data_IF_143556196284
#
_entry.id   IF_143556196284
#
_cell.length_a   1.000
_cell.length_b   1.000
_cell.length_c   1.000
_cell.angle_alpha   90.00
_cell.angle_beta   90.00
_cell.angle_gamma   90.00
#
_symmetry.space_group_name_H-M   'P 1'
#
loop_
_entity.id
_entity.type
_entity.pdbx_description
1 polymer ?
#
# COMPACT_ATOMS: atom_id res chain seq x y z
N UNK A 1 13.42 2.20 -14.35
CA UNK A 1 12.74 2.66 -12.93
C UNK A 1 11.31 3.60 -13.42
N UNK A 2 10.12 3.46 -13.69
CA UNK A 2 9.43 4.62 -14.01
C UNK A 2 9.55 5.79 -13.37
N UNK A 3 9.83 6.86 -13.71
CA UNK A 3 10.00 8.57 -13.16
C UNK A 3 8.54 9.10 -12.92
N UNK A 4 8.33 8.33 -11.32
CA UNK A 4 7.04 8.62 -11.40
C UNK A 4 7.10 8.98 -9.80
N UNK A 5 6.37 10.10 -8.99
CA UNK A 5 6.43 10.22 -7.55
C UNK A 5 5.67 9.10 -6.60
N UNK A 6 5.14 7.70 -7.30
CA UNK A 6 5.13 6.72 -6.66
C UNK A 6 6.25 5.73 -6.52
N UNK A 7 7.21 6.21 -7.08
CA UNK A 7 8.14 5.25 -7.50
C UNK A 7 8.53 4.18 -6.91
N UNK A 8 8.80 4.50 -5.37
CA UNK A 8 9.24 3.88 -4.29
C UNK A 8 8.08 3.13 -3.48
N UNK A 9 6.58 3.37 -3.57
CA UNK A 9 5.83 2.37 -3.24
C UNK A 9 5.46 0.85 -4.19
N UNK A 10 5.70 2.00 -5.71
CA UNK A 10 5.78 0.77 -6.77
C UNK A 10 6.78 -0.48 -6.23
N UNK A 11 7.94 -0.28 -6.24
CA UNK A 11 8.65 -1.14 -6.05
C UNK A 11 8.45 -2.08 -4.71
N UNK A 12 8.23 -1.26 -3.63
CA UNK A 12 7.72 -2.11 -2.35
C UNK A 12 6.50 -3.15 -2.90
N UNK A 13 5.38 -2.45 -3.61
CA UNK A 13 4.11 -3.57 -3.93
C UNK A 13 4.48 -4.67 -4.98
N UNK A 14 5.57 -3.78 -5.77
CA UNK A 14 6.15 -5.00 -6.75
C UNK A 14 6.41 -6.31 -5.71
N UNK A 15 7.68 -5.76 -4.99
CA UNK A 15 8.31 -6.83 -3.98
C UNK A 15 7.27 -7.43 -3.39
N UNK A 16 6.60 -6.99 -2.48
CA UNK A 16 5.43 -7.94 -2.38
C UNK A 16 4.64 -8.64 -2.92
N UNK A 17 4.65 -8.81 -4.23
CA UNK A 17 4.20 -10.05 -5.43
C UNK A 17 4.82 -10.89 -5.49
N UNK A 18 6.34 -10.59 -5.08
CA UNK A 18 7.52 -11.76 -5.35
C UNK A 18 7.56 -12.63 -4.13
N UNK A 19 6.93 -12.30 -2.94
CA UNK A 19 6.90 -12.92 -2.25
C UNK A 19 4.82 -13.98 -1.74
N UNK A 20 4.10 -13.30 -2.57
CA UNK A 20 3.07 -13.43 -2.21
C UNK A 20 2.76 -14.97 -2.76
N UNK A 21 3.42 -15.14 -4.04
CA UNK A 21 3.63 -16.03 -4.87
C UNK A 21 4.31 -17.90 -4.02
N UNK A 22 5.13 -17.52 -2.51
CA UNK A 22 5.82 -18.16 -2.42
C UNK A 22 5.43 -19.32 -1.62
N UNK A 23 4.05 -19.06 -0.71
CA UNK A 23 3.35 -19.97 -0.24
C UNK A 23 3.89 -19.77 1.27
N UNK A 24 4.83 -19.43 1.61
CA UNK A 24 5.53 -19.85 2.91
C UNK A 24 4.74 -18.87 4.44
N UNK A 25 5.03 -18.99 5.29
CA UNK A 25 4.15 -18.18 6.33
C UNK A 25 5.32 -16.85 6.41
N UNK A 26 6.69 -16.92 6.27
CA UNK A 26 7.43 -15.84 6.57
C UNK A 26 7.02 -15.34 5.31
N UNK A 27 7.16 -15.64 3.81
CA UNK A 27 6.85 -15.02 2.72
C UNK A 27 5.58 -14.06 3.01
N UNK A 28 4.88 -14.96 3.45
CA UNK A 28 3.28 -14.02 3.90
C UNK A 28 3.22 -12.80 4.77
N UNK A 29 4.65 -13.44 5.78
CA UNK A 29 4.83 -11.45 6.43
C UNK A 29 5.58 -10.50 5.70
N UNK A 30 6.35 -11.32 5.08
CA UNK A 30 7.57 -10.36 4.20
C UNK A 30 6.84 -9.20 3.15
N UNK A 31 5.63 -10.05 2.48
CA UNK A 31 4.13 -9.70 1.19
C UNK A 31 3.58 -8.67 2.32
N UNK A 32 3.00 -8.92 3.14
CA UNK A 32 2.40 -7.82 4.13
C UNK A 32 2.80 -7.26 4.62
N UNK A 33 3.85 -6.93 5.12
CA UNK A 33 4.90 -5.49 5.65
C UNK A 33 5.40 -4.85 4.15
N UNK A 34 5.76 -5.69 3.08
CA UNK A 34 5.80 -4.69 1.94
C UNK A 34 4.34 -3.74 1.33
N UNK A 35 3.56 -4.31 1.54
CA UNK A 35 2.44 -4.23 1.08
C UNK A 35 2.07 -2.58 2.52
N UNK A 36 2.11 -2.67 3.24
CA UNK A 36 1.96 -1.79 4.39
C UNK A 36 2.71 -0.60 4.09
N UNK A 37 4.19 -0.64 3.83
CA UNK A 37 5.33 0.13 3.51
C UNK A 37 4.66 0.75 1.95
N UNK A 38 4.41 0.21 1.34
CA UNK A 38 3.89 0.73 0.40
C UNK A 38 2.88 1.98 0.13
N UNK A 39 1.57 1.23 0.98
CA UNK A 39 0.58 2.14 1.02
C UNK A 39 1.14 3.43 2.05
N UNK A 40 2.05 3.47 2.94
CA UNK A 40 2.44 4.27 4.06
C UNK A 40 2.91 5.14 3.19
N UNK A 41 4.30 4.57 2.18
CA UNK A 41 4.50 5.73 1.38
C UNK A 41 4.18 6.19 0.33
N UNK A 42 2.83 5.97 -0.47
CA UNK A 42 1.83 6.18 -1.21
C UNK A 42 1.17 7.35 -0.62
N UNK A 43 0.81 7.27 0.58
CA UNK A 43 0.23 8.61 1.68
C UNK A 43 0.70 9.68 1.61
N UNK A 44 2.40 9.21 2.19
CA UNK A 44 3.26 10.06 2.59
C UNK A 44 3.83 10.87 1.41
N UNK A 45 3.83 10.15 0.84
CA UNK A 45 4.54 10.96 -1.13
C UNK A 45 3.22 11.82 -1.67
N UNK A 46 1.97 11.22 -1.50
CA UNK A 46 0.62 11.87 -2.38
C UNK A 46 0.45 13.43 -1.49
N UNK A 47 0.83 13.50 0.00
CA UNK A 47 0.56 14.52 0.81
C UNK A 47 1.79 15.66 0.99
N UNK A 48 3.11 15.19 1.00
CA UNK A 48 4.22 16.06 0.63
C UNK A 48 4.71 16.46 -0.59
N UNK A 49 3.83 16.19 -1.69
CA UNK A 49 3.71 16.25 -3.06
C UNK A 49 3.52 17.56 -3.32
N UNK A 50 3.91 18.44 -4.65
CA UNK A 50 3.28 19.84 -5.10
C UNK A 50 1.79 19.76 -5.10
N UNK A 51 1.25 20.52 -4.79
CA UNK A 51 -0.31 20.77 -5.01
C UNK A 51 -0.67 21.10 -6.34
N UNK A 52 0.05 21.24 -6.55
CA UNK A 52 -0.36 21.66 -8.24
C UNK A 52 -0.42 19.83 -9.25
N UNK A 53 0.30 18.99 -8.60
CA UNK A 53 0.00 17.77 -8.82
C UNK A 53 -0.60 16.78 -7.95
N UNK A 54 -0.92 16.73 -6.92
CA UNK A 54 -1.76 16.48 -5.88
C UNK A 54 -3.61 16.54 -6.59
N UNK A 55 -3.71 17.99 -6.92
CA UNK A 55 -4.40 18.64 -6.72
C UNK A 55 -5.65 18.64 -5.36
N UNK A 56 -4.95 18.37 -4.57
CA UNK A 56 -5.60 18.76 -3.12
C UNK A 56 -4.45 20.16 -2.42
N UNK A 57 -4.98 20.40 -1.73
CA UNK A 57 -3.96 21.55 -0.77
C UNK A 57 -3.88 20.70 0.50
N UNK A 58 -2.38 20.46 0.86
CA UNK A 58 -2.21 20.32 2.13
C UNK A 58 -1.31 21.48 2.88
N UNK A 59 -2.17 21.83 3.94
CA UNK A 59 -1.39 23.39 4.19
C UNK A 59 0.69 23.16 5.36
N UNK A 60 0.79 23.73 5.21
CA UNK A 60 2.19 23.15 6.34
C UNK A 60 1.91 23.32 7.74
N UNK A 61 0.70 23.52 8.14
CA UNK A 61 0.24 23.02 9.35
C UNK A 61 0.05 21.68 9.16
N UNK A 62 -0.86 21.45 8.65
CA UNK A 62 -1.29 20.23 8.62
C UNK A 62 -0.40 19.02 8.91
N UNK A 63 0.73 19.24 7.94
CA UNK A 63 2.21 18.90 7.43
C UNK A 63 2.95 18.18 8.62
N UNK A 64 3.00 19.39 9.44
CA UNK A 64 3.63 19.81 10.63
C UNK A 64 2.97 18.76 11.77
N UNK A 65 1.88 18.61 11.69
CA UNK A 65 0.54 18.42 12.91
C UNK A 65 0.73 16.49 12.73
N UNK A 66 1.05 16.32 11.58
CA UNK A 66 1.20 14.45 11.29
C UNK A 66 2.52 14.04 11.72
N UNK A 67 3.37 14.93 11.60
CA UNK A 67 4.91 14.26 11.37
C UNK A 67 5.01 12.99 10.67
N UNK A 68 5.49 11.75 11.63
CA UNK A 68 5.63 10.77 11.19
C UNK A 68 4.61 9.99 11.32
N UNK A 69 3.30 10.45 12.16
CA UNK A 69 1.94 9.53 12.46
C UNK A 69 1.03 9.13 11.51
N UNK A 70 1.10 7.53 11.23
CA UNK A 70 0.77 6.64 10.15
C UNK A 70 -0.48 7.23 9.97
N UNK A 71 -1.04 7.07 11.69
CA UNK A 71 -2.51 7.04 11.57
C UNK A 71 -2.86 8.29 10.88
N UNK A 72 -2.26 9.86 11.70
CA UNK A 72 -2.20 11.03 11.43
C UNK A 72 -2.05 10.96 9.92
N UNK A 73 -1.30 10.62 9.00
CA UNK A 73 -1.62 10.26 7.53
C UNK A 73 -2.73 9.98 6.84
N UNK A 74 -3.26 8.47 7.34
CA UNK A 74 -4.08 8.24 7.06
C UNK A 74 -5.60 9.01 7.18
N UNK A 75 -5.62 9.74 8.62
CA UNK A 75 -6.89 10.41 8.59
C UNK A 75 -7.03 12.03 7.89
N UNK A 76 -5.69 12.81 7.61
CA UNK A 76 -5.67 13.41 6.93
C UNK A 76 -6.08 13.57 5.58
N UNK A 77 -5.56 12.67 5.02
CA UNK A 77 -5.73 12.19 3.37
C UNK A 77 -7.37 11.88 3.40
N UNK A 78 -7.54 10.65 4.48
CA UNK A 78 -9.49 10.76 4.30
C UNK A 78 -10.08 11.41 4.40
N UNK A 79 -9.90 13.11 5.29
CA UNK A 79 -10.34 14.16 5.31
C UNK A 79 -10.47 15.00 4.17
N UNK A 80 -9.61 15.11 3.61
CA UNK A 80 -9.19 15.81 2.10
C UNK A 80 -9.51 14.92 0.80
N UNK A 81 -9.27 14.24 0.69
CA UNK A 81 -10.03 13.26 -0.15
C UNK A 81 -11.06 12.18 -0.26
N UNK A 82 -11.59 12.01 1.13
CA UNK A 82 -13.38 11.30 1.04
C UNK A 82 -14.20 11.03 -0.10
N UNK A 83 -14.38 12.33 -0.84
CA UNK A 83 -15.29 12.46 -1.94
C UNK A 83 -14.80 12.15 -3.15
N UNK A 84 -13.36 11.63 -3.05
CA UNK A 84 -12.45 12.04 -4.77
C UNK A 84 -11.79 10.37 -4.62
N UNK A 85 -12.05 9.40 -3.65
CA UNK A 85 -10.87 8.36 -3.72
C UNK A 85 -12.29 7.27 -3.75
N UNK A 86 -13.54 7.11 -4.53
CA UNK A 86 -14.47 5.95 -3.97
C UNK A 86 -13.40 4.65 -4.07
N UNK A 87 -14.23 3.65 -3.24
CA UNK A 87 -13.07 2.05 -2.92
C UNK A 87 -12.41 2.15 -2.67
N UNK A 88 -11.91 2.78 -1.30
CA UNK A 88 -11.20 2.30 -0.38
C UNK A 88 -11.88 2.85 0.84
N UNK A 89 -12.07 2.60 1.84
CA UNK A 89 -12.32 1.68 2.83
C UNK A 89 -10.99 2.46 4.12
N UNK A 90 -11.35 3.87 4.29
CA UNK A 90 -9.66 4.15 5.31
C UNK A 90 -9.47 2.94 6.70
N UNK A 91 -10.46 3.26 7.03
CA UNK A 91 -10.76 2.41 8.30
C UNK A 91 -9.48 0.59 8.04
N UNK A 92 -9.97 0.52 6.58
CA UNK A 92 -9.41 -0.99 6.26
C UNK A 92 -7.92 -0.94 6.25
N UNK A 93 -7.50 0.24 5.97
CA UNK A 93 -5.87 0.49 5.58
C UNK A 93 -5.51 0.79 7.43
N UNK A 94 -6.32 1.42 8.51
CA UNK A 94 -5.98 0.96 9.82
C UNK A 94 -5.80 0.00 10.14
N UNK A 95 -6.88 -0.92 10.23
CA UNK A 95 -7.16 -2.18 10.51
C UNK A 95 -5.52 -3.14 9.90
N UNK A 96 -5.13 -3.14 8.75
CA UNK A 96 -4.38 -4.14 8.32
C UNK A 96 -3.00 -3.48 8.93
N UNK A 97 -2.47 -2.17 9.02
CA UNK A 97 -1.25 -1.40 10.01
C UNK A 97 -1.51 -1.81 11.13
N UNK A 98 -2.79 -2.33 11.92
CA UNK A 98 -2.49 -2.74 13.20
C UNK A 98 -1.99 -3.91 13.41
N UNK A 99 -2.71 -5.22 12.28
CA UNK A 99 -2.58 -6.20 11.70
C UNK A 99 -0.89 -6.49 11.56
N UNK A 100 -0.41 -5.56 11.04
CA UNK A 100 1.04 -5.31 10.23
C UNK A 100 1.97 -5.51 11.75
N UNK A 101 1.07 -4.69 12.29
CA UNK A 101 2.34 -4.28 14.07
C UNK A 101 2.27 -5.50 14.91
N UNK A 102 1.37 -6.45 14.81
CA UNK A 102 1.38 -7.42 15.40
C UNK A 102 2.11 -8.29 15.03
N UNK A 103 2.32 -8.75 13.55
CA UNK A 103 3.07 -9.68 12.59
C UNK A 103 4.25 -9.24 13.15
N UNK A 104 4.47 -8.01 13.88
CA UNK A 104 6.18 -7.27 13.51
C UNK A 104 6.63 -7.81 15.35
N UNK A 105 5.79 -7.64 15.85
CA UNK A 105 5.97 -7.47 17.47
C UNK A 105 5.54 -8.87 18.30
N UNK A 106 4.65 -9.46 17.74
CA UNK A 106 4.48 -10.59 18.87
C UNK A 106 5.57 -11.85 18.63
N UNK A 107 6.60 -11.77 17.81
CA UNK A 107 7.66 -12.27 17.92
C UNK A 107 7.98 -13.97 17.51
N UNK A 108 6.38 -14.80 17.39
CA UNK A 108 6.13 -15.77 17.17
C UNK A 108 5.38 -16.08 15.86
N UNK A 109 5.71 -17.15 15.36
CA UNK A 109 5.81 -17.49 13.67
C UNK A 109 4.41 -17.32 12.96
N UNK A 110 3.51 -16.49 13.83
CA UNK A 110 2.08 -16.21 13.01
C UNK A 110 1.97 -15.88 11.63
N UNK A 111 1.86 -16.47 10.93
CA UNK A 111 1.34 -16.02 9.14
C UNK A 111 0.10 -15.00 9.50
N UNK A 112 -0.02 -14.43 8.41
CA UNK A 112 -1.13 -14.01 8.09
C UNK A 112 -1.87 -14.79 7.14
N UNK A 113 -3.28 -14.79 7.42
CA UNK A 113 -4.37 -14.85 6.68
C UNK A 113 -4.82 -14.57 4.84
N UNK A 114 -4.46 -15.93 4.07
CA UNK A 114 -4.34 -15.57 2.86
C UNK A 114 -5.54 -14.34 2.17
N UNK A 115 -6.68 -14.03 2.72
CA UNK A 115 -7.75 -13.56 2.19
C UNK A 115 -7.60 -11.80 2.59
N UNK A 116 -6.67 -11.71 4.12
CA UNK A 116 -6.48 -10.62 4.44
C UNK A 116 -5.02 -9.72 3.47
N UNK A 117 -4.48 -10.72 3.33
CA UNK A 117 -3.22 -10.59 2.53
C UNK A 117 -3.23 -10.08 0.91
N UNK A 118 -4.02 -10.64 0.65
CA UNK A 118 -4.79 -10.14 -1.10
C UNK A 118 -5.72 -9.12 -0.60
N UNK A 119 -6.54 -8.86 0.42
CA UNK A 119 -7.22 -7.60 -0.03
C UNK A 119 -6.36 -6.40 0.77
N UNK A 120 -5.80 -6.59 0.96
CA UNK A 120 -4.50 -5.69 1.46
C UNK A 120 -3.47 -5.11 0.42
N UNK A 121 -3.59 -5.86 -0.36
CA UNK A 121 -2.61 -6.11 -1.61
C UNK A 121 -3.74 -5.16 -2.32
N UNK A 122 -5.05 -5.51 -2.74
CA UNK A 122 -5.56 -5.00 -3.50
C UNK A 122 -6.01 -3.24 -3.08
N UNK A 123 -6.06 -3.26 -1.83
CA UNK A 123 -6.08 -1.66 -1.31
C UNK A 123 -5.09 -0.73 -1.90
N UNK A 124 -3.28 -1.54 -1.32
CA UNK A 124 -2.36 -1.11 -1.94
C UNK A 124 -2.62 -0.40 -3.88
N UNK A 125 -2.85 -1.59 -4.32
CA UNK A 125 -3.35 -0.67 -6.12
C UNK A 125 -4.26 -0.10 -6.23
N UNK A 126 -5.30 0.01 -5.69
CA UNK A 126 -6.34 0.76 -5.80
C UNK A 126 -5.59 2.11 -4.67
N UNK A 127 -4.94 2.09 -4.08
CA UNK A 127 -4.39 3.24 -3.51
C UNK A 127 -3.85 4.20 -4.89
N UNK A 128 -2.37 3.51 -5.56
CA UNK A 128 -1.82 3.91 -6.33
C UNK A 128 -2.16 4.58 -7.52
N UNK A 129 -3.33 3.50 -7.44
CA UNK A 129 -4.07 4.15 -9.00
C UNK A 129 -4.83 5.45 -8.82
N UNK A 130 -5.44 5.70 -7.69
CA UNK A 130 -6.27 6.28 -7.39
C UNK A 130 -5.87 7.94 -7.20
N UNK A 131 -4.44 8.14 -6.19
CA UNK A 131 -3.49 8.76 -5.83
C UNK A 131 -2.57 9.24 -7.32
N UNK A 132 -2.34 8.49 -7.90
CA UNK A 132 -1.19 8.63 -8.95
C UNK A 132 -1.87 8.29 -10.37
N UNK A 133 -2.81 8.00 -10.76
CA UNK A 133 -3.14 7.67 -11.70
C UNK A 133 -2.67 6.50 -12.49
N UNK A 134 -1.47 5.65 -11.83
CA UNK A 134 -1.09 4.63 -12.30
C UNK A 134 -1.62 3.29 -12.20
N UNK A 135 -1.87 2.67 -13.13
CA UNK A 135 -2.36 1.41 -13.55
C UNK A 135 -1.05 0.58 -13.19
N UNK A 136 -1.44 -0.23 -12.08
CA UNK A 136 -0.29 -1.36 -11.77
C UNK A 136 -0.42 -2.69 -12.97
N UNK A 137 0.33 -2.54 -14.08
CA UNK A 137 0.01 -3.99 -14.54
C UNK A 137 0.78 -4.99 -13.91
N UNK A 138 0.27 -5.89 -13.48
CA UNK A 138 0.15 -7.16 -12.80
C UNK A 138 0.72 -7.90 -14.07
N UNK A 139 1.79 -8.16 -14.04
CA UNK A 139 2.80 -8.89 -14.77
C UNK A 139 2.26 -10.09 -14.12
N UNK A 140 1.24 -11.03 -14.61
CA UNK A 140 0.97 -11.90 -14.36
C UNK A 140 2.43 -12.75 -15.19
N UNK A 141 3.18 -13.44 -14.38
CA UNK A 141 4.05 -14.19 -14.85
C UNK A 141 2.81 -15.86 -14.77
N UNK A 142 1.78 -15.71 -15.61
CA UNK A 142 1.43 -16.97 -16.34
C UNK A 142 2.93 -18.06 -15.96
N UNK A 143 3.11 -18.80 -15.41
CA UNK A 143 3.98 -20.13 -15.97
C UNK A 143 3.05 -20.61 -16.37
N UNK A 144 3.50 -20.45 -17.58
CA UNK A 144 2.82 -21.38 -19.32
C UNK A 144 2.47 -22.46 -18.60
N UNK A 145 0.85 -23.08 -18.45
CA UNK A 145 0.49 -24.32 -18.75
C UNK A 145 0.50 -24.39 -20.39
N UNK A 146 1.98 -24.35 -20.61
CA UNK A 146 2.56 -25.44 -21.69
C UNK A 146 2.12 -26.69 -21.22
N UNK A 147 0.98 -27.36 -21.80
CA UNK A 147 0.54 -28.28 -22.22
C UNK A 147 1.69 -28.77 -23.45
N UNK A 148 2.66 -29.90 -23.18
CA UNK A 148 3.40 -30.34 -23.96
C UNK A 148 3.85 -32.00 -23.00
N UNK A 149 3.39 -33.13 -23.07
CA UNK A 149 2.40 -33.76 -24.49
C UNK A 149 1.36 -34.72 -24.17
#
# INVERSE_FOLDING_TARGET
MEKTWASGALELLKHADEHINKEQAFDKRIAFISIDNSVETAIRTFIFMPSSLSKVNFSFKEKDEIGNSFPKMVNLLSEKTSDKIPGIEFSDIEFYHRLRNQLYHDGTGLSVDKNHLEAYRTIGELLLKKLFKIEFNLIILLKTSHFLI
#
